data_IF_559539622712
#
_entry.id   IF_559539622712
#
_cell.length_a   1.000
_cell.length_b   1.000
_cell.length_c   1.000
_cell.angle_alpha   90.00
_cell.angle_beta   90.00
_cell.angle_gamma   90.00
#
_symmetry.space_group_name_H-M   'P 1'
#
loop_
_entity.id
_entity.type
_entity.pdbx_description
1 polymer ?
#
# COMPACT_ATOMS: atom_id res chain seq x y z
N UNK A 1 -22.99 -11.05 0.53
CA UNK A 1 -22.62 -11.81 -0.24
C UNK A 1 -21.21 -12.63 -0.56
N UNK A 2 -21.32 -13.90 -1.09
CA UNK A 2 -19.52 -14.25 -1.10
C UNK A 2 -19.57 -13.15 -2.58
N UNK A 3 -18.37 -13.03 -2.46
CA UNK A 3 -17.39 -12.65 -3.76
C UNK A 3 -17.57 -13.33 -5.10
N UNK A 4 -17.26 -12.84 -6.07
CA UNK A 4 -17.03 -13.80 -7.43
C UNK A 4 -16.39 -13.07 -8.13
N UNK A 5 -15.20 -14.21 -9.14
CA UNK A 5 -14.40 -14.07 -9.70
C UNK A 5 -14.27 -14.73 -11.31
N UNK A 6 -14.66 -13.52 -12.01
CA UNK A 6 -14.92 -14.10 -13.70
C UNK A 6 -14.08 -13.74 -14.66
N UNK A 7 -13.70 -14.48 -15.80
CA UNK A 7 -12.66 -13.92 -16.72
C UNK A 7 -13.74 -13.11 -18.05
N UNK A 8 -13.45 -12.42 -18.39
CA UNK A 8 -13.84 -11.27 -19.63
C UNK A 8 -13.34 -11.81 -20.34
N UNK A 9 -13.78 -11.82 -21.89
CA UNK A 9 -13.54 -12.70 -23.34
C UNK A 9 -12.05 -12.38 -23.54
N UNK A 10 -11.03 -11.33 -23.33
CA UNK A 10 -9.96 -10.83 -23.35
C UNK A 10 -9.28 -11.02 -22.63
N UNK A 11 -9.91 -12.49 -21.57
CA UNK A 11 -9.13 -12.75 -20.44
C UNK A 11 -8.62 -11.97 -18.80
N UNK A 12 -9.07 -10.32 -18.96
CA UNK A 12 -9.14 -9.60 -18.05
C UNK A 12 -9.94 -10.37 -16.93
N UNK A 13 -9.40 -10.02 -15.52
CA UNK A 13 -10.04 -10.63 -14.07
C UNK A 13 -11.00 -9.57 -13.60
N UNK A 14 -11.96 -10.32 -13.24
CA UNK A 14 -13.42 -9.44 -12.55
C UNK A 14 -13.77 -9.95 -11.33
N UNK A 15 -13.44 -9.19 -10.03
CA UNK A 15 -13.67 -9.50 -9.05
C UNK A 15 -14.51 -8.87 -8.38
N UNK A 16 -15.84 -9.46 -8.10
CA UNK A 16 -16.88 -8.94 -7.52
C UNK A 16 -17.82 -9.16 -6.39
N UNK A 17 -18.47 -8.45 -5.24
CA UNK A 17 -18.95 -8.68 -4.41
C UNK A 17 -20.30 -7.59 -4.79
N UNK A 18 -21.80 -8.50 -4.10
CA UNK A 18 -22.87 -7.84 -4.61
C UNK A 18 -23.33 -7.76 -3.04
N UNK A 19 -24.06 -5.82 -2.98
CA UNK A 19 -24.30 -5.53 -1.35
C UNK A 19 -25.71 -4.54 -1.80
N UNK A 20 -26.22 -4.48 -0.85
CA UNK A 20 -27.57 -3.79 -0.85
C UNK A 20 -26.73 -2.52 -0.47
N UNK A 21 -25.64 -1.98 -0.45
CA UNK A 21 -25.58 -0.42 -0.49
C UNK A 21 -26.19 0.79 -1.40
N UNK A 22 -26.43 2.08 -1.36
CA UNK A 22 -26.92 2.70 -2.60
C UNK A 22 -25.82 3.29 -3.20
N UNK A 23 -23.84 3.33 -2.73
CA UNK A 23 -23.05 3.37 -3.01
C UNK A 23 -22.04 2.07 -3.38
N UNK A 24 -21.41 2.49 -4.17
CA UNK A 24 -20.95 1.38 -5.19
C UNK A 24 -19.82 1.72 -5.61
N UNK A 25 -18.54 0.87 -5.36
CA UNK A 25 -17.28 1.15 -5.81
C UNK A 25 -16.78 0.13 -6.83
N UNK A 26 -16.30 0.85 -7.74
CA UNK A 26 -15.41 0.16 -9.18
C UNK A 26 -13.92 0.90 -9.17
N UNK A 27 -12.67 -0.42 -9.48
CA UNK A 27 -11.79 -0.19 -9.59
C UNK A 27 -11.27 -0.58 -10.45
N UNK A 28 -9.43 -0.46 -10.85
CA UNK A 28 -8.18 -1.35 -12.08
C UNK A 28 -7.34 -0.98 -11.27
N UNK A 29 -6.97 -1.88 -10.46
CA UNK A 29 -5.96 -2.61 -10.25
C UNK A 29 -4.78 -3.34 -10.62
N UNK A 30 -3.60 -2.47 -10.35
CA UNK A 30 -2.45 -2.96 -11.37
C UNK A 30 -1.29 -3.51 -10.64
N UNK A 31 -0.84 -4.62 -10.91
CA UNK A 31 0.50 -5.00 -10.13
C UNK A 31 1.88 -4.44 -10.74
N UNK A 32 2.01 -3.02 -10.36
CA UNK A 32 2.76 -2.68 -10.90
C UNK A 32 2.93 -0.93 -10.38
N UNK A 33 4.10 -0.28 -9.85
CA UNK A 33 3.93 0.56 -9.13
C UNK A 33 5.23 0.90 -8.89
N UNK A 34 6.22 1.88 -8.25
CA UNK A 34 7.39 2.30 -8.57
C UNK A 34 8.83 1.26 -8.29
N UNK A 35 8.52 0.18 -7.77
CA UNK A 35 9.48 -1.11 -8.04
C UNK A 35 9.73 -1.20 -9.13
N UNK A 36 8.90 -1.17 -10.29
CA UNK A 36 8.92 -1.40 -11.55
C UNK A 36 9.67 -0.67 -12.69
N UNK A 37 9.45 0.73 -12.07
CA UNK A 37 10.57 1.79 -12.82
C UNK A 37 11.83 1.75 -13.20
N UNK A 38 12.67 2.02 -14.40
CA UNK A 38 14.15 1.72 -14.42
C UNK A 38 14.56 2.85 -13.56
N UNK A 39 15.76 2.73 -13.52
CA UNK A 39 16.38 3.64 -12.64
C UNK A 39 17.06 4.77 -13.31
N UNK A 40 16.54 5.01 -14.69
CA UNK A 40 16.45 6.71 -15.24
C UNK A 40 14.61 7.64 -14.99
N UNK A 41 14.03 6.59 -14.52
CA UNK A 41 12.60 7.06 -14.94
C UNK A 41 12.07 6.99 -13.30
N UNK A 42 12.55 7.40 -11.84
CA UNK A 42 12.03 7.23 -10.61
C UNK A 42 10.86 8.11 -10.79
N UNK A 43 9.52 8.09 -9.92
CA UNK A 43 8.88 8.60 -10.10
C UNK A 43 7.88 8.67 -11.04
N UNK A 44 8.08 7.86 -12.03
CA UNK A 44 7.11 7.58 -12.98
C UNK A 44 5.88 7.19 -12.96
N UNK A 45 5.65 6.14 -12.11
CA UNK A 45 4.29 5.29 -11.77
C UNK A 45 3.39 6.52 -10.94
N UNK A 46 3.78 7.04 -9.95
CA UNK A 46 3.22 8.34 -9.28
C UNK A 46 2.70 9.48 -10.31
N UNK A 47 3.60 9.71 -11.41
CA UNK A 47 3.39 10.90 -12.01
C UNK A 47 2.06 10.28 -13.14
N UNK A 48 2.18 8.93 -13.13
CA UNK A 48 0.86 8.43 -14.19
C UNK A 48 -0.49 8.42 -13.13
N UNK A 49 -0.40 8.01 -12.39
CA UNK A 49 -1.06 8.58 -11.34
C UNK A 49 -1.61 10.18 -11.28
N UNK A 50 -0.74 11.18 -11.67
CA UNK A 50 -1.31 12.59 -11.23
C UNK A 50 -1.90 12.67 -12.81
N UNK A 51 -1.07 12.25 -13.40
CA UNK A 51 -1.51 12.59 -15.39
C UNK A 51 -2.56 12.01 -16.07
N UNK A 52 -3.11 10.69 -15.43
CA UNK A 52 -4.11 9.69 -16.07
C UNK A 52 -5.06 10.43 -15.83
N UNK A 53 -5.81 11.50 -15.54
CA UNK A 53 -6.88 12.36 -14.89
C UNK A 53 -6.88 13.42 -16.38
N UNK A 54 -5.91 13.31 -16.79
CA UNK A 54 -5.59 15.06 -17.62
C UNK A 54 -6.05 14.76 -19.19
N UNK A 55 -7.14 14.04 -19.33
CA UNK A 55 -7.96 13.91 -20.72
C UNK A 55 -7.60 12.59 -21.34
N UNK A 56 -8.56 12.75 -22.01
CA UNK A 56 -8.44 11.34 -22.78
C UNK A 56 -8.94 11.78 -24.45
N UNK A 57 -8.75 10.70 -25.59
CA UNK A 57 -9.60 10.79 -26.68
C UNK A 57 -10.39 11.27 -27.37
N UNK A 58 -11.81 11.26 -25.64
CA UNK A 58 -12.98 11.23 -25.88
C UNK A 58 -13.37 12.80 -24.61
N UNK A 59 -12.57 12.95 -24.10
CA UNK A 59 -12.59 14.02 -22.72
C UNK A 59 -11.75 14.88 -22.43
N UNK A 60 -12.01 16.08 -22.44
CA UNK A 60 -11.15 16.89 -21.97
C UNK A 60 -10.77 17.12 -20.01
N UNK A 61 -9.66 17.26 -19.54
CA UNK A 61 -9.29 16.89 -18.20
C UNK A 61 -11.15 17.22 -17.16
N UNK A 62 -11.29 18.68 -17.47
CA UNK A 62 -12.61 18.87 -16.73
C UNK A 62 -13.68 17.73 -16.92
N UNK A 63 -13.97 17.48 -18.32
CA UNK A 63 -15.21 16.51 -18.49
C UNK A 63 -14.73 15.10 -17.83
N UNK A 64 -13.21 14.44 -17.53
CA UNK A 64 -13.11 13.21 -16.66
C UNK A 64 -13.16 13.63 -15.37
N UNK A 65 -12.72 14.27 -14.71
CA UNK A 65 -13.29 14.97 -13.60
C UNK A 65 -15.12 14.97 -13.07
N UNK A 66 -15.53 16.04 -13.63
CA UNK A 66 -16.71 16.42 -13.99
C UNK A 66 -18.04 14.48 -14.20
N UNK A 67 -17.07 14.47 -14.63
CA UNK A 67 -18.23 12.74 -15.26
C UNK A 67 -18.31 12.13 -14.30
N UNK A 68 -17.96 12.60 -12.85
CA UNK A 68 -18.49 11.57 -11.68
C UNK A 68 -19.24 12.44 -10.31
N UNK A 69 -18.02 13.45 -10.66
CA UNK A 69 -18.59 14.39 -9.76
C UNK A 69 -20.20 15.12 -9.44
N UNK A 70 -20.61 15.30 -11.12
CA UNK A 70 -21.68 15.60 -11.45
C UNK A 70 -23.10 15.13 -10.74
N UNK A 71 -22.38 13.71 -10.83
CA UNK A 71 -23.37 12.54 -10.07
C UNK A 71 -23.48 12.38 -8.26
N UNK A 72 -22.44 13.35 -7.71
CA UNK A 72 -22.03 12.73 -6.56
C UNK A 72 -21.43 11.83 -6.47
N UNK A 73 -20.58 11.39 -7.48
CA UNK A 73 -19.42 10.58 -7.31
C UNK A 73 -18.01 11.00 -7.14
N UNK A 74 -16.86 10.27 -6.53
CA UNK A 74 -15.21 11.00 -6.44
C UNK A 74 -14.65 9.53 -7.54
N UNK A 75 -13.99 10.53 -7.89
CA UNK A 75 -12.50 9.57 -8.51
C UNK A 75 -11.21 9.66 -8.03
N UNK A 76 -10.13 8.59 -7.92
CA UNK A 76 -9.31 8.67 -6.97
C UNK A 76 -8.50 7.50 -7.50
N UNK A 77 -7.19 7.85 -7.27
CA UNK A 77 -6.20 6.75 -7.54
C UNK A 77 -4.90 7.04 -6.55
N UNK A 78 -4.24 5.68 -6.31
CA UNK A 78 -3.03 5.30 -5.48
C UNK A 78 -1.79 4.87 -6.42
N UNK A 79 -1.05 4.78 -5.99
CA UNK A 79 0.87 4.52 -5.87
C UNK A 79 1.45 4.31 -5.12
N UNK A 80 1.80 2.79 -5.30
CA UNK A 80 2.45 2.05 -3.78
C UNK A 80 4.05 1.48 -4.63
N UNK A 81 4.73 1.15 -4.14
CA UNK A 81 6.05 0.14 -4.34
C UNK A 81 5.39 -0.63 -5.69
N UNK A 82 4.32 -1.84 -5.47
CA UNK A 82 4.53 -2.52 -6.62
C UNK A 82 3.07 -2.67 -7.25
N UNK A 83 1.90 -1.24 -6.66
CA UNK A 83 0.67 -1.82 -6.99
C UNK A 83 0.19 -0.24 -7.24
N UNK A 84 -0.73 0.36 -8.46
CA UNK A 84 -1.00 1.37 -8.45
C UNK A 84 -2.78 0.72 -9.31
N UNK A 85 -3.35 1.85 -8.27
CA UNK A 85 -5.31 1.55 -8.33
C UNK A 85 -5.87 3.10 -9.10
N UNK A 86 -6.54 2.79 -9.93
CA UNK A 86 -7.65 3.72 -10.50
C UNK A 86 -9.48 3.40 -9.84
N UNK A 87 -9.75 4.18 -9.05
CA UNK A 87 -10.81 3.70 -8.36
C UNK A 87 -12.41 5.02 -8.36
N UNK A 88 -13.46 4.62 -8.70
CA UNK A 88 -14.01 5.56 -8.39
C UNK A 88 -15.69 5.09 -7.42
N UNK A 89 -16.09 6.09 -6.46
CA UNK A 89 -17.19 5.82 -5.59
C UNK A 89 -18.38 6.25 -5.62
N UNK A 90 -19.92 5.90 -6.05
CA UNK A 90 -20.73 6.22 -6.80
C UNK A 90 -22.47 5.87 -6.33
N UNK A 91 -23.25 6.52 -6.69
CA UNK A 91 -24.41 6.31 -6.35
C UNK A 91 -24.61 4.79 -7.27
N UNK A 92 -25.24 3.70 -7.13
CA UNK A 92 -24.98 2.34 -7.42
C UNK A 92 -25.92 2.14 -8.63
N UNK A 93 -26.80 3.25 -8.99
CA UNK A 93 -27.49 3.85 -10.58
C UNK A 93 -26.41 3.79 -11.63
N UNK A 94 -25.09 4.86 -11.26
CA UNK A 94 -24.25 5.18 -11.77
C UNK A 94 -23.11 4.41 -12.41
N UNK A 95 -23.42 2.67 -12.15
CA UNK A 95 -22.52 1.89 -12.87
C UNK A 95 -22.27 1.55 -14.02
N UNK A 96 -22.94 2.36 -15.11
CA UNK A 96 -22.60 2.27 -16.67
C UNK A 96 -21.71 3.75 -16.76
N UNK A 97 -21.99 4.55 -16.46
CA UNK A 97 -20.90 6.12 -16.21
C UNK A 97 -19.77 5.95 -15.57
N UNK A 98 -19.43 4.66 -14.33
CA UNK A 98 -18.33 4.88 -13.46
C UNK A 98 -16.99 3.54 -14.56
N UNK A 99 -17.91 2.66 -14.72
CA UNK A 99 -17.23 1.35 -15.99
C UNK A 99 -17.07 1.93 -17.33
N UNK A 100 -17.44 3.09 -17.90
CA UNK A 100 -17.52 3.83 -19.02
C UNK A 100 -16.01 4.52 -19.30
N UNK A 101 -15.98 5.16 -17.77
CA UNK A 101 -15.50 6.07 -17.58
C UNK A 101 -13.50 5.56 -17.17
N UNK A 102 -13.63 4.84 -16.32
CA UNK A 102 -12.45 4.07 -16.05
C UNK A 102 -12.06 3.51 -17.33
N UNK A 103 -12.69 3.02 -17.98
CA UNK A 103 -12.26 2.38 -19.41
C UNK A 103 -11.06 3.26 -20.54
N UNK A 104 -12.45 4.57 -20.32
CA UNK A 104 -11.64 5.55 -21.10
C UNK A 104 -10.58 6.46 -20.61
N UNK A 105 -10.47 6.42 -19.37
CA UNK A 105 -9.17 7.29 -18.89
C UNK A 105 -7.93 5.74 -18.64
N UNK A 106 -8.19 4.55 -18.51
CA UNK A 106 -7.19 3.49 -18.39
C UNK A 106 -6.26 3.20 -19.62
N UNK A 107 -7.74 3.35 -21.05
CA UNK A 107 -6.45 2.89 -22.26
C UNK A 107 -7.00 3.93 -23.74
N UNK A 108 -7.30 5.30 -22.73
CA UNK A 108 -7.38 6.39 -23.96
C UNK A 108 -6.53 7.38 -23.68
N UNK A 109 -5.81 7.66 -22.03
CA UNK A 109 -5.33 8.92 -21.76
C UNK A 109 -4.78 9.29 -23.07
N UNK A 110 -4.83 10.75 -22.95
CA UNK A 110 -3.56 11.29 -24.06
C UNK A 110 -2.58 11.70 -23.46
N UNK A 111 -2.27 12.05 -22.23
CA UNK A 111 -0.80 12.74 -21.42
C UNK A 111 -0.50 13.66 -22.90
N UNK A 112 -1.30 15.25 -22.41
CA UNK A 112 -0.74 16.15 -23.13
C UNK A 112 0.03 16.96 -22.40
N UNK A 113 1.23 17.32 -23.58
CA UNK A 113 2.52 18.11 -22.77
C UNK A 113 2.18 19.01 -22.28
N UNK A 114 1.46 20.04 -22.31
CA UNK A 114 0.96 21.09 -21.68
C UNK A 114 0.70 20.72 -20.48
N UNK A 115 -0.09 19.44 -20.03
CA UNK A 115 -0.74 19.51 -18.71
C UNK A 115 0.49 18.79 -17.77
N UNK A 116 1.45 17.85 -18.50
CA UNK A 116 2.24 17.03 -17.74
C UNK A 116 3.21 18.32 -17.70
N UNK A 117 4.04 19.23 -18.17
CA UNK A 117 4.86 20.22 -17.59
C UNK A 117 3.73 21.03 -16.31
N UNK A 118 2.11 21.19 -16.29
CA UNK A 118 2.28 21.71 -15.17
C UNK A 118 2.03 21.12 -13.84
N UNK A 119 2.23 19.65 -14.29
CA UNK A 119 2.04 18.51 -13.38
C UNK A 119 3.42 18.36 -12.55
N UNK A 120 4.36 18.37 -13.59
CA UNK A 120 5.94 18.48 -13.16
C UNK A 120 6.29 19.63 -11.71
N UNK A 121 5.52 20.62 -11.90
CA UNK A 121 5.74 21.57 -10.88
C UNK A 121 5.07 20.91 -9.66
N UNK A 122 3.74 20.58 -9.90
CA UNK A 122 2.60 20.16 -8.69
C UNK A 122 3.74 18.76 -8.06
N UNK A 123 4.31 17.73 -8.78
CA UNK A 123 5.12 16.78 -8.18
C UNK A 123 6.20 17.52 -7.39
N UNK A 124 6.86 18.35 -7.66
CA UNK A 124 8.21 18.90 -7.53
C UNK A 124 7.91 20.34 -6.01
N UNK A 125 6.48 20.48 -6.03
CA UNK A 125 5.67 20.69 -4.77
C UNK A 125 5.59 20.25 -3.60
N UNK A 126 5.69 19.00 -3.81
CA UNK A 126 5.07 17.55 -3.08
C UNK A 126 6.25 16.94 -2.78
N UNK A 127 7.78 17.09 -3.45
CA UNK A 127 8.50 16.38 -3.07
C UNK A 127 9.30 17.40 -1.73
N UNK A 128 9.35 18.88 -2.49
CA UNK A 128 9.84 19.62 -1.51
C UNK A 128 9.26 19.74 -0.17
N UNK A 129 7.75 19.61 -0.71
CA UNK A 129 7.05 19.50 1.37
C UNK A 129 7.09 18.25 2.36
N UNK A 130 7.17 17.08 1.30
CA UNK A 130 8.04 15.92 2.00
C UNK A 130 9.32 15.85 2.80
N UNK A 131 10.56 16.76 2.19
CA UNK A 131 11.35 17.39 2.50
C UNK A 131 11.35 17.98 3.82
N UNK A 132 10.47 18.78 3.69
CA UNK A 132 10.17 19.86 5.13
C UNK A 132 9.38 19.52 6.49
N UNK A 133 9.11 17.84 6.36
CA UNK A 133 7.66 17.17 7.06
C UNK A 133 9.12 15.75 7.42
N UNK A 134 10.00 16.12 8.25
CA UNK A 134 10.45 14.59 9.45
C UNK A 134 10.31 13.58 9.27
N UNK A 135 8.92 14.05 9.92
CA UNK A 135 8.35 12.32 10.61
C UNK A 135 7.47 11.72 9.40
N UNK A 136 7.63 12.34 7.90
CA UNK A 136 7.22 11.37 6.75
C UNK A 136 8.32 10.92 6.22
N UNK A 137 9.25 11.84 5.83
CA UNK A 137 10.60 11.44 4.80
C UNK A 137 11.95 10.48 6.07
N UNK A 138 11.28 10.24 7.02
CA UNK A 138 11.88 9.22 7.94
C UNK A 138 11.28 7.92 7.26
N UNK A 139 10.52 7.77 6.72
CA UNK A 139 10.17 6.66 6.05
C UNK A 139 10.41 5.78 4.86
N UNK A 140 10.60 6.96 3.74
CA UNK A 140 10.99 6.44 2.61
C UNK A 140 12.78 6.67 2.96
N UNK A 141 13.38 7.72 3.92
CA UNK A 141 14.84 7.37 3.59
C UNK A 141 15.43 5.94 4.50
N UNK A 142 14.55 5.55 5.36
CA UNK A 142 14.49 3.90 6.01
C UNK A 142 14.44 3.36 4.97
N UNK A 143 13.19 3.18 4.07
CA UNK A 143 12.84 2.31 3.21
C UNK A 143 14.38 2.13 2.17
N UNK A 144 14.74 3.12 1.65
CA UNK A 144 16.36 3.46 0.65
C UNK A 144 17.59 2.92 2.14
N UNK A 145 17.56 2.63 3.21
CA UNK A 145 18.28 2.21 3.99
C UNK A 145 18.03 0.96 3.94
N UNK A 146 17.20 0.35 3.81
CA UNK A 146 16.90 -1.38 4.29
C UNK A 146 17.00 -1.66 2.93
N UNK A 147 16.59 -1.42 1.60
CA UNK A 147 16.47 -2.12 0.39
C UNK A 147 17.64 -1.35 -0.27
N UNK A 148 18.87 -0.91 0.04
CA UNK A 148 19.76 -0.06 -1.06
C UNK A 148 20.07 -0.61 -2.12
N UNK A 149 20.00 -0.02 -3.01
CA UNK A 149 20.58 -0.32 -4.31
C UNK A 149 19.51 -1.38 -5.08
N UNK A 150 18.45 -1.58 -4.15
CA UNK A 150 17.28 -2.32 -4.99
C UNK A 150 16.18 -1.13 -5.36
N UNK A 151 14.97 -1.59 -6.08
CA UNK A 151 14.10 -0.49 -6.23
C UNK A 151 13.07 -0.18 -5.20
N UNK A 152 12.81 -1.22 -4.48
CA UNK A 152 11.83 -1.28 -3.39
C UNK A 152 12.56 0.24 -2.58
N UNK A 153 13.79 0.07 -2.52
CA UNK A 153 14.38 1.31 -1.94
C UNK A 153 13.95 2.53 -2.19
N UNK A 154 13.94 2.82 -3.41
CA UNK A 154 13.19 4.02 -4.30
C UNK A 154 11.68 4.78 -3.64
N UNK A 155 12.48 6.17 -3.83
CA UNK A 155 10.98 7.18 -2.74
C UNK A 155 9.96 7.13 -4.20
N UNK A 156 8.70 6.64 -3.56
CA UNK A 156 7.50 7.09 -4.73
C UNK A 156 7.11 8.04 -5.45
N UNK A 157 7.84 9.38 -4.96
CA UNK A 157 7.74 10.62 -5.83
C UNK A 157 8.99 10.46 -6.83
N UNK A 158 9.80 9.94 -6.79
CA UNK A 158 11.26 10.43 -7.30
C UNK A 158 12.11 10.99 -6.74
N UNK A 159 13.10 11.94 -7.63
CA UNK A 159 14.08 13.18 -7.67
C UNK A 159 13.23 13.99 -8.37
N UNK A 160 13.53 15.44 -7.94
CA UNK A 160 13.74 16.42 -8.29
C UNK A 160 14.28 16.59 -9.75
N UNK A 161 15.37 15.92 -10.31
CA UNK A 161 15.89 15.33 -11.40
C UNK A 161 15.20 14.47 -12.18
N UNK A 162 14.93 13.63 -11.50
CA UNK A 162 14.00 12.77 -12.48
C UNK A 162 12.46 12.58 -12.92
N UNK A 163 12.06 13.75 -11.91
CA UNK A 163 10.47 14.28 -12.48
C UNK A 163 10.72 15.23 -13.79
N UNK A 164 11.92 15.77 -13.50
CA UNK A 164 11.87 16.82 -14.60
C UNK A 164 12.44 16.28 -15.94
N UNK A 165 12.58 15.17 -15.86
CA UNK A 165 12.72 14.62 -17.01
C UNK A 165 11.87 13.42 -17.77
N UNK A 166 10.62 13.10 -17.29
CA UNK A 166 9.84 12.27 -17.49
C UNK A 166 8.93 13.12 -19.00
N UNK A 167 9.02 12.12 -19.93
CA UNK A 167 8.19 12.47 -20.83
C UNK A 167 7.23 11.76 -21.37
N UNK A 168 6.16 12.23 -22.27
CA UNK A 168 5.02 11.69 -22.86
C UNK A 168 5.55 9.99 -23.02
N UNK A 169 6.36 9.96 -23.77
CA UNK A 169 6.98 8.67 -24.41
C UNK A 169 6.76 7.73 -23.29
N UNK A 170 8.25 8.41 -22.29
CA UNK A 170 8.50 7.69 -20.94
C UNK A 170 6.84 7.02 -20.04
N UNK A 171 5.90 7.48 -20.34
CA UNK A 171 4.53 7.33 -19.48
C UNK A 171 4.38 6.45 -20.47
N UNK A 172 4.61 6.30 -21.73
CA UNK A 172 3.38 5.44 -22.37
C UNK A 172 4.12 4.21 -22.63
N UNK A 173 5.47 4.40 -22.71
CA UNK A 173 6.09 3.14 -22.27
C UNK A 173 6.32 2.19 -20.88
N UNK A 174 6.18 2.66 -19.71
CA UNK A 174 5.66 2.28 -18.83
C UNK A 174 4.91 1.61 -18.62
N UNK A 175 3.52 2.19 -19.10
CA UNK A 175 2.13 1.55 -19.03
C UNK A 175 2.30 0.45 -20.00
N UNK A 176 2.94 0.74 -21.30
CA UNK A 176 2.47 -0.61 -22.15
C UNK A 176 3.63 -1.85 -21.84
N UNK A 177 4.67 -1.54 -20.95
CA UNK A 177 5.74 -2.53 -20.39
C UNK A 177 5.01 -3.06 -19.05
N UNK A 178 3.98 -2.79 -18.11
CA UNK A 178 4.19 -2.64 -17.05
C UNK A 178 2.50 -3.08 -16.95
N UNK A 179 1.45 -2.78 -17.30
CA UNK A 179 -0.08 -2.67 -17.76
C UNK A 179 -0.40 -3.98 -18.39
N UNK A 180 -0.06 -5.13 -17.53
CA UNK A 180 -0.17 -6.32 -18.86
C UNK A 180 -1.15 -7.12 -18.34
N UNK A 181 -1.93 -8.16 -18.83
CA UNK A 181 -3.46 -8.65 -18.84
C UNK A 181 -3.29 -9.52 -17.31
N UNK A 182 -2.00 -10.23 -16.84
CA UNK A 182 -1.71 -10.69 -15.82
C UNK A 182 -1.56 -9.78 -14.72
N UNK A 183 -1.32 -8.88 -14.94
CA UNK A 183 -1.17 -7.19 -14.06
C UNK A 183 -2.45 -6.90 -13.95
N UNK A 184 -3.52 -7.14 -13.99
CA UNK A 184 -4.52 -5.86 -14.04
C UNK A 184 -5.68 -6.82 -13.65
N UNK A 185 -6.60 -6.35 -12.48
CA UNK A 185 -7.82 -6.62 -11.92
C UNK A 185 -9.21 -5.79 -11.93
N UNK A 186 -9.49 -5.97 -12.46
CA UNK A 186 -10.83 -4.84 -12.33
C UNK A 186 -11.78 -5.55 -11.17
N UNK A 187 -12.13 -5.08 -9.98
CA UNK A 187 -12.99 -4.91 -8.87
C UNK A 187 -13.62 -4.56 -8.43
N UNK A 188 -14.74 -4.84 -7.83
CA UNK A 188 -15.88 -3.81 -7.63
C UNK A 188 -16.84 -4.43 -6.33
N UNK A 189 -17.06 -3.26 -5.59
CA UNK A 189 -18.24 -3.63 -4.67
C UNK A 189 -19.19 -2.93 -4.44
N UNK A 190 -20.47 -3.25 -4.38
CA UNK A 190 -21.77 -2.65 -5.25
C UNK A 190 -23.45 -3.56 -5.26
N UNK A 191 -24.46 -2.20 -5.61
CA UNK A 191 -25.66 -3.21 -5.89
C UNK A 191 -25.80 -3.16 -7.08
N UNK A 192 -25.16 -4.00 -7.61
CA UNK A 192 -25.51 -4.50 -9.24
C UNK A 192 -25.13 -6.24 -9.07
N UNK A 193 -25.93 -6.71 -9.74
CA UNK A 193 -25.75 -8.25 -10.16
C UNK A 193 -24.70 -8.58 -11.18
N UNK A 194 -23.77 -9.58 -10.50
CA UNK A 194 -22.98 -10.32 -10.98
C UNK A 194 -22.86 -10.00 -12.60
N UNK A 195 -23.67 -10.44 -13.60
CA UNK A 195 -24.54 -10.68 -14.28
C UNK A 195 -24.12 -9.55 -15.60
N UNK A 196 -24.89 -8.25 -14.76
CA UNK A 196 -24.81 -7.23 -15.40
C UNK A 196 -23.72 -6.56 -15.14
N UNK A 197 -22.95 -6.70 -14.38
CA UNK A 197 -21.50 -5.59 -14.15
C UNK A 197 -20.97 -6.63 -15.45
N UNK A 198 -20.54 -8.14 -15.23
CA UNK A 198 -19.88 -8.46 -16.23
C UNK A 198 -19.97 -7.46 -18.18
N UNK A 199 -21.38 -7.50 -18.14
CA UNK A 199 -21.38 -7.22 -19.41
C UNK A 199 -21.52 -6.00 -19.58
N UNK A 200 -21.59 -4.64 -18.32
CA UNK A 200 -20.81 -3.61 -18.94
C UNK A 200 -19.07 -3.78 -19.28
N UNK A 201 -18.62 -4.65 -18.30
CA UNK A 201 -17.07 -4.56 -18.54
C UNK A 201 -16.75 -5.32 -20.16
N UNK A 202 -17.26 -5.97 -20.23
CA UNK A 202 -16.82 -6.68 -21.55
C UNK A 202 -16.98 -6.19 -22.54
N UNK A 203 -18.29 -4.63 -22.50
CA UNK A 203 -18.59 -4.00 -23.62
C UNK A 203 -17.79 -2.63 -23.75
N UNK A 204 -16.85 -2.63 -22.23
CA UNK A 204 -16.15 -0.90 -22.29
C UNK A 204 -14.13 -1.46 -22.53
N UNK A 205 -14.21 -2.53 -21.82
CA UNK A 205 -12.97 -3.58 -21.68
C UNK A 205 -12.66 -4.53 -22.57
N UNK A 206 -13.43 -5.42 -22.65
CA UNK A 206 -13.55 -6.90 -23.37
C UNK A 206 -12.76 -6.66 -25.06
N UNK A 207 -13.51 -5.37 -25.77
CA UNK A 207 -12.24 -5.25 -26.75
C UNK A 207 -10.89 -4.58 -27.25
N UNK A 208 -10.73 -4.51 -25.68
CA UNK A 208 -9.07 -3.58 -25.70
C UNK A 208 -7.79 -5.18 -26.05
N UNK A 209 -6.70 -4.95 -26.82
CA UNK A 209 -5.54 -5.54 -26.98
C UNK A 209 -4.89 -5.44 -25.69
N UNK A 210 -4.27 -5.95 -24.86
CA UNK A 210 -3.51 -5.92 -23.95
C UNK A 210 -2.30 -6.95 -23.30
N UNK A 211 -1.38 -6.53 -23.36
CA UNK A 211 0.05 -7.53 -23.88
C UNK A 211 -0.11 -8.44 -22.63
N UNK A 212 0.56 -9.79 -23.08
CA UNK A 212 0.56 -11.09 -21.83
C UNK A 212 2.32 -10.81 -21.65
N UNK A 213 2.86 -9.84 -21.52
CA UNK A 213 4.38 -10.00 -21.30
C UNK A 213 5.18 -9.34 -20.41
N UNK A 214 4.23 -9.78 -18.35
CA UNK A 214 4.92 -8.90 -17.73
C UNK A 214 6.63 -9.26 -17.19
N UNK A 215 7.34 -8.06 -16.58
CA UNK A 215 8.48 -7.91 -16.67
C UNK A 215 8.85 -8.51 -15.24
N UNK A 216 9.69 -9.19 -15.10
CA UNK A 216 10.16 -10.33 -13.88
C UNK A 216 10.30 -9.44 -13.03
N UNK A 217 10.01 -9.08 -11.78
CA UNK A 217 10.76 -8.14 -11.07
C UNK A 217 12.07 -9.11 -10.38
N UNK A 218 13.16 -8.06 -10.19
CA UNK A 218 14.02 -8.53 -9.43
C UNK A 218 13.85 -8.89 -7.61
N UNK A 219 14.30 -10.26 -7.58
CA UNK A 219 14.07 -10.49 -6.37
C UNK A 219 14.99 -9.79 -5.06
N UNK A 220 14.24 -9.10 -4.23
CA UNK A 220 15.47 -8.70 -2.77
C UNK A 220 16.25 -9.91 -2.26
N UNK A 221 17.22 -9.14 -2.30
CA UNK A 221 18.47 -10.48 -1.66
C UNK A 221 19.60 -9.59 -1.00
N UNK A 222 20.36 -10.46 -0.05
CA UNK A 222 21.63 -9.61 0.42
C UNK A 222 21.06 -8.69 1.38
N UNK A 223 20.32 -8.47 2.25
CA UNK A 223 20.16 -7.98 3.28
C UNK A 223 21.33 -7.30 4.26
N UNK A 224 21.97 -6.21 4.60
CA UNK A 224 22.77 -5.92 5.78
C UNK A 224 22.34 -4.80 6.56
N UNK A 225 22.34 -5.12 8.19
CA UNK A 225 21.94 -4.07 8.80
C UNK A 225 23.19 -2.58 8.91
N UNK A 226 22.43 -1.00 9.02
CA UNK A 226 22.51 0.09 8.75
C UNK A 226 22.58 0.74 9.88
N UNK A 227 23.60 1.54 9.61
CA UNK A 227 23.10 2.92 11.09
C UNK A 227 23.55 3.98 10.81
N UNK A 228 22.41 4.42 10.17
CA UNK A 228 22.64 6.22 9.67
C UNK A 228 22.31 7.01 10.79
N UNK A 229 22.88 8.48 10.98
CA UNK A 229 22.47 9.37 12.11
C UNK A 229 22.37 10.88 10.78
N UNK A 230 21.50 11.43 10.54
CA UNK A 230 21.40 12.79 9.92
C UNK A 230 21.44 13.85 10.88
N UNK A 231 22.09 14.75 10.52
CA UNK A 231 21.15 15.71 11.14
C UNK A 231 20.63 17.07 10.12
N UNK A 232 19.54 16.82 11.16
CA UNK A 232 18.42 18.18 9.89
C UNK A 232 17.93 19.43 11.14
N UNK A 233 17.39 20.41 10.38
CA UNK A 233 16.85 21.66 11.12
C UNK A 233 15.40 20.84 12.02
N UNK A 234 15.61 20.29 13.29
CA UNK A 234 14.55 19.54 13.48
C UNK A 234 14.34 19.75 15.14
N UNK A 235 13.10 19.95 15.97
CA UNK A 235 12.96 19.87 16.96
C UNK A 235 12.86 18.58 18.03
N UNK A 236 12.49 17.81 17.61
CA UNK A 236 12.50 16.37 17.76
C UNK A 236 13.51 15.77 17.38
N UNK A 237 13.97 14.73 17.68
CA UNK A 237 14.75 13.70 17.09
C UNK A 237 13.56 12.55 16.66
N UNK A 238 14.07 12.02 15.91
CA UNK A 238 12.91 10.96 14.85
C UNK A 238 13.94 9.79 14.70
N UNK A 239 13.36 8.83 15.28
CA UNK A 239 14.07 7.15 14.85
C UNK A 239 13.30 6.24 13.92
N UNK A 240 14.03 5.79 13.41
CA UNK A 240 13.30 4.63 13.17
C UNK A 240 14.30 2.95 12.80
N UNK A 241 14.03 1.95 13.41
CA UNK A 241 14.53 0.88 13.78
C UNK A 241 13.67 -0.29 12.51
N UNK A 242 14.45 -1.50 12.31
CA UNK A 242 13.68 -2.51 11.51
C UNK A 242 14.65 -3.60 10.70
N UNK A 243 14.07 -4.09 9.66
CA UNK A 243 14.48 -5.18 8.99
C UNK A 243 13.76 -5.55 8.08
N UNK A 244 13.57 -6.45 7.03
CA UNK A 244 13.29 -7.18 6.05
C UNK A 244 12.39 -8.07 6.51
N UNK A 245 11.19 -8.44 6.54
CA UNK A 245 10.28 -9.10 7.29
C UNK A 245 9.73 -9.87 5.86
N UNK A 246 8.60 -11.05 6.32
CA UNK A 246 7.88 -11.67 5.21
C UNK A 246 7.50 -11.36 4.33
N UNK A 247 7.38 -11.98 3.33
CA UNK A 247 6.45 -11.72 1.87
C UNK A 247 5.18 -11.90 1.98
N UNK A 248 4.04 -11.39 1.18
CA UNK A 248 2.80 -11.85 1.11
C UNK A 248 2.50 -13.68 1.21
N UNK A 249 3.55 -13.88 0.35
CA UNK A 249 3.17 -15.28 0.28
C UNK A 249 3.58 -16.32 1.84
N UNK A 250 4.17 -16.19 2.59
CA UNK A 250 4.56 -16.55 3.57
C UNK A 250 3.80 -17.02 4.80
N UNK A 251 3.44 -18.06 5.24
CA UNK A 251 2.42 -18.47 6.12
C UNK A 251 2.81 -17.52 7.65
N UNK A 252 4.06 -17.27 7.71
CA UNK A 252 4.25 -16.42 8.62
C UNK A 252 3.75 -15.18 9.07
N UNK A 253 3.67 -14.77 7.70
CA UNK A 253 2.84 -13.12 7.64
C UNK A 253 1.99 -13.10 8.63
N UNK A 254 0.95 -14.27 8.89
CA UNK A 254 -0.40 -13.85 9.93
C UNK A 254 -0.18 -13.71 11.27
N UNK A 255 0.73 -14.68 11.89
CA UNK A 255 1.48 -14.71 13.21
C UNK A 255 1.75 -13.45 13.36
N UNK A 256 3.10 -12.36 12.46
CA UNK A 256 3.43 -11.77 12.44
C UNK A 256 2.93 -10.32 12.49
N UNK A 257 1.65 -9.97 11.61
CA UNK A 257 1.10 -9.53 11.85
C UNK A 257 0.36 -8.93 13.12
N UNK A 258 -0.20 -9.91 13.39
CA UNK A 258 -0.70 -10.45 15.18
C UNK A 258 -0.11 -9.46 15.90
N UNK A 259 1.56 -10.15 16.00
CA UNK A 259 2.59 -9.68 17.18
C UNK A 259 2.55 -8.23 16.56
N UNK A 260 2.93 -7.72 14.85
CA UNK A 260 3.55 -6.44 14.72
C UNK A 260 2.04 -5.76 15.74
N UNK A 261 1.04 -5.83 15.63
CA UNK A 261 -0.68 -5.13 15.87
C UNK A 261 -0.48 -5.33 17.50
N UNK A 262 -0.23 -6.22 18.10
CA UNK A 262 0.13 -6.37 19.82
C UNK A 262 1.67 -5.28 19.69
N UNK A 263 2.54 -5.48 19.45
CA UNK A 263 3.39 -4.31 19.59
C UNK A 263 3.57 -3.02 19.63
N UNK A 264 2.85 -2.51 18.27
CA UNK A 264 3.19 -1.42 18.55
C UNK A 264 1.84 -0.50 16.91
N UNK A 265 0.65 -1.42 16.77
CA UNK A 265 -0.26 -1.33 15.99
C UNK A 265 -0.97 -0.04 16.80
N UNK A 266 -2.42 0.84 15.58
CA UNK A 266 -2.88 1.72 15.71
C UNK A 266 -3.21 1.63 17.38
N UNK A 267 -3.53 1.14 18.25
CA UNK A 267 -4.18 1.33 19.29
C UNK A 267 -3.23 1.68 20.75
N UNK A 268 -3.52 2.85 21.13
CA UNK A 268 -3.14 3.85 22.60
C UNK A 268 -2.40 2.01 23.27
N UNK A 269 -3.00 1.64 23.43
CA UNK A 269 -2.93 -0.09 23.89
C UNK A 269 -1.39 -1.13 24.06
N UNK A 270 -1.41 -0.47 22.46
CA UNK A 270 0.02 -1.51 22.16
C UNK A 270 1.41 -1.09 23.31
N UNK A 271 2.03 -2.42 23.55
CA UNK A 271 3.28 -2.43 24.36
C UNK A 271 4.13 -1.31 24.26
N UNK A 272 4.34 -0.83 23.09
CA UNK A 272 5.53 0.15 22.69
C UNK A 272 4.52 1.71 23.44
N UNK A 273 3.32 1.81 22.89
CA UNK A 273 2.64 2.98 23.38
C UNK A 273 2.54 3.21 24.82
N UNK A 274 2.66 1.68 25.22
CA UNK A 274 2.05 1.99 27.06
C UNK A 274 3.53 1.69 27.45
N UNK A 275 4.22 1.25 26.65
CA UNK A 275 5.57 1.48 27.70
C UNK A 275 6.50 2.27 27.71
N UNK A 276 6.40 3.38 26.42
CA UNK A 276 7.25 4.43 26.37
C UNK A 276 6.25 5.80 26.09
N UNK A 277 5.57 5.89 25.67
CA UNK A 277 4.44 7.33 25.89
C UNK A 277 3.39 7.12 27.07
N UNK A 278 2.86 6.02 27.15
CA UNK A 278 1.40 6.48 28.32
C UNK A 278 2.13 6.11 29.50
N UNK A 279 3.33 5.57 30.01
CA UNK A 279 3.45 5.15 31.39
C UNK A 279 4.79 6.40 31.74
N UNK A 280 5.30 6.94 30.51
CA UNK A 280 6.77 7.91 30.90
C UNK A 280 6.67 8.93 30.20
N UNK A 281 5.94 9.44 29.18
CA UNK A 281 6.09 10.77 28.64
C UNK A 281 7.13 10.69 27.62
N UNK A 282 8.03 9.74 26.99
CA UNK A 282 9.23 10.22 26.52
C UNK A 282 8.93 10.43 25.26
N UNK A 283 8.12 9.58 24.36
CA UNK A 283 7.85 10.04 22.91
C UNK A 283 7.15 10.52 22.73
N UNK A 284 6.37 11.78 21.72
CA UNK A 284 5.11 12.00 21.34
C UNK A 284 4.59 11.13 20.29
N UNK A 285 5.01 10.47 20.00
CA UNK A 285 4.63 9.22 18.50
C UNK A 285 5.07 7.93 19.36
N UNK A 286 4.95 6.46 18.79
CA UNK A 286 5.54 5.49 18.94
C UNK A 286 4.54 4.32 18.24
N UNK A 287 5.19 3.69 16.89
CA UNK A 287 4.30 2.82 16.14
C UNK A 287 4.92 1.96 15.95
N UNK A 288 4.77 0.67 15.62
CA UNK A 288 5.46 -0.66 14.70
C UNK A 288 4.31 -1.15 13.32
N UNK A 289 5.24 -0.65 12.08
CA UNK A 289 4.21 -1.03 10.93
C UNK A 289 5.00 -2.46 10.15
N UNK A 290 4.41 -2.92 9.73
CA UNK A 290 4.47 -4.53 8.62
C UNK A 290 3.93 -4.22 7.47
N UNK A 291 5.01 -3.79 6.61
CA UNK A 291 4.47 -3.99 5.02
C UNK A 291 5.02 -5.56 4.29
N UNK A 292 4.14 -5.93 3.61
CA UNK A 292 4.59 -7.02 2.52
C UNK A 292 4.39 -6.66 1.47
N UNK A 293 5.53 -7.23 0.87
CA UNK A 293 5.60 -7.36 -0.47
C UNK A 293 5.59 -8.90 -1.61
N UNK A 294 5.72 -8.71 -2.64
CA UNK A 294 5.80 -10.27 -3.54
C UNK A 294 6.87 -11.06 -3.28
N UNK A 295 8.06 -10.57 -2.87
CA UNK A 295 9.42 -11.16 -2.51
C UNK A 295 9.49 -11.06 -1.39
N UNK A 296 9.11 -10.25 -0.32
CA UNK A 296 9.85 -9.42 0.88
C UNK A 296 9.27 -9.26 1.67
N UNK A 297 9.43 -8.78 3.20
CA UNK A 297 8.38 -7.76 3.98
C UNK A 297 8.88 -6.47 4.01
N UNK A 298 8.82 -5.36 4.98
CA UNK A 298 9.79 -4.32 5.90
C UNK A 298 8.97 -4.53 7.35
N UNK A 299 9.67 -4.77 8.18
CA UNK A 299 9.34 -4.08 9.35
C UNK A 299 9.86 -3.18 9.93
N UNK A 300 9.15 -2.13 10.57
CA UNK A 300 9.80 -0.78 10.96
C UNK A 300 9.21 -0.86 12.59
N UNK A 301 10.04 -0.12 13.76
CA UNK A 301 9.54 0.96 14.73
C UNK A 301 10.33 2.36 14.52
N UNK A 302 8.89 3.15 15.00
CA UNK A 302 9.34 4.39 14.21
C UNK A 302 8.42 4.88 15.87
N UNK A 303 9.62 5.87 16.38
CA UNK A 303 9.70 7.12 17.39
C UNK A 303 9.84 8.12 17.05
N UNK A 304 8.69 9.55 17.70
CA UNK A 304 9.42 10.67 17.72
C UNK A 304 9.67 11.39 19.19
N UNK A 305 11.00 11.75 19.98
CA UNK A 305 10.97 12.32 21.01
C UNK A 305 11.86 13.92 21.21
N UNK A 306 12.26 14.33 22.26
CA UNK A 306 13.34 15.26 22.73
C UNK A 306 14.51 14.37 22.49
N UNK A 307 15.36 15.24 21.73
CA UNK A 307 17.01 14.46 21.94
C UNK A 307 17.58 14.29 23.29
N UNK A 308 17.33 14.05 24.42
CA UNK A 308 17.52 13.70 25.18
C UNK A 308 16.75 12.34 25.85
N UNK A 309 15.56 12.44 25.34
CA UNK A 309 14.80 11.18 25.72
C UNK A 309 15.08 10.05 24.77
N UNK A 310 16.04 10.23 23.63
CA UNK A 310 16.23 9.13 22.36
C UNK A 310 16.44 7.96 22.87
N UNK A 311 18.01 7.99 24.14
CA UNK A 311 18.58 6.57 24.31
C UNK A 311 17.32 5.94 25.06
N UNK A 312 17.22 6.40 26.44
CA UNK A 312 16.06 5.86 26.94
C UNK A 312 14.76 5.18 26.37
N UNK A 313 14.37 6.15 25.18
CA UNK A 313 13.34 5.26 23.97
C UNK A 313 13.90 4.34 23.71
N UNK A 314 14.64 4.15 22.91
CA UNK A 314 15.63 2.61 22.43
C UNK A 314 15.89 2.27 23.45
N UNK A 315 16.41 2.00 24.94
CA UNK A 315 16.47 0.91 25.82
C UNK A 315 15.25 0.42 26.08
N UNK A 316 14.20 0.95 26.27
CA UNK A 316 12.44 0.55 26.33
C UNK A 316 12.26 -0.17 25.29
N UNK A 317 12.40 0.52 23.85
CA UNK A 317 11.89 -0.28 22.86
C UNK A 317 12.75 -1.42 23.02
N UNK A 318 14.07 -1.37 22.91
CA UNK A 318 14.87 -3.11 22.64
C UNK A 318 14.21 -3.93 24.03
N UNK A 319 13.68 -3.71 25.28
CA UNK A 319 13.30 -4.02 26.69
C UNK A 319 11.95 -5.30 25.91
N UNK A 320 11.07 -4.11 25.22
CA UNK A 320 10.07 -4.74 25.03
C UNK A 320 9.89 -5.80 23.88
N UNK A 321 10.98 -5.77 22.88
CA UNK A 321 11.20 -6.82 21.86
C UNK A 321 11.46 -8.24 23.11
N UNK A 322 12.67 -7.78 23.61
CA UNK A 322 13.13 -8.92 24.53
C UNK A 322 12.39 -9.70 25.14
N UNK A 323 11.02 -9.10 25.98
CA UNK A 323 10.21 -9.42 26.69
C UNK A 323 9.59 -10.65 25.39
N UNK A 324 8.76 -10.01 24.69
CA UNK A 324 8.25 -10.77 23.96
C UNK A 324 9.24 -11.95 23.18
N UNK A 325 10.36 -11.44 22.69
CA UNK A 325 11.45 -12.99 22.05
C UNK A 325 11.33 -14.19 23.74
N UNK A 326 11.66 -14.00 24.64
CA UNK A 326 11.90 -14.59 25.87
C UNK A 326 10.77 -15.15 26.58
N UNK A 327 9.68 -14.70 26.03
CA UNK A 327 8.17 -15.22 26.47
C UNK A 327 7.15 -15.06 26.19
N UNK A 328 6.75 -16.29 25.80
CA UNK A 328 5.58 -16.72 25.20
C UNK A 328 3.75 -16.28 25.39
N UNK A 329 2.94 -15.77 24.93
CA UNK A 329 1.97 -15.25 24.97
C UNK A 329 1.03 -16.09 25.80
N UNK A 330 0.91 -15.49 27.41
CA UNK A 330 0.08 -16.15 28.18
C UNK A 330 -2.15 -16.61 27.28
N UNK A 331 -2.28 -17.17 27.74
CA UNK A 331 -3.92 -17.73 27.02
C UNK A 331 -4.40 -16.42 26.85
N UNK A 332 -4.48 -15.38 28.09
CA UNK A 332 -5.72 -14.12 28.06
C UNK A 332 -5.10 -13.03 27.03
N UNK A 333 -3.67 -12.81 27.01
CA UNK A 333 -3.09 -12.23 26.32
C UNK A 333 -3.06 -12.32 24.86
N UNK A 334 -3.21 -13.73 24.40
CA UNK A 334 -3.25 -14.30 22.78
C UNK A 334 -5.01 -14.25 22.53
N UNK A 335 -5.40 -14.22 23.25
CA UNK A 335 -6.79 -14.12 22.95
C UNK A 335 -7.43 -12.83 22.48
N UNK A 336 -7.03 -12.00 23.63
CA UNK A 336 -7.12 -10.52 23.58
C UNK A 336 -6.47 -9.70 22.44
N UNK A 337 -5.44 -9.83 21.91
CA UNK A 337 -4.71 -9.86 20.71
C UNK A 337 -5.12 -10.35 19.41
N UNK A 338 -5.35 -11.62 19.07
CA UNK A 338 -6.54 -11.83 18.03
C UNK A 338 -7.74 -11.21 18.69
N UNK A 339 -8.77 -11.07 19.47
CA UNK A 339 -9.90 -10.44 19.38
C UNK A 339 -9.64 -9.11 18.84
N UNK A 340 -8.24 -8.36 19.54
CA UNK A 340 -8.66 -6.96 19.13
C UNK A 340 -8.00 -6.45 17.48
N UNK A 341 -7.37 -7.40 16.96
CA UNK A 341 -6.72 -7.72 15.55
C UNK A 341 -8.09 -7.94 14.34
N UNK A 342 -9.03 -8.66 15.09
CA UNK A 342 -10.24 -8.73 14.16
C UNK A 342 -10.82 -8.18 14.13
N UNK A 343 -11.72 -7.30 15.19
CA UNK A 343 -12.47 -6.54 15.65
C UNK A 343 -11.56 -5.14 15.16
N UNK A 344 -10.61 -4.49 14.72
CA UNK A 344 -10.14 -3.86 14.11
C UNK A 344 -10.10 -3.73 12.28
N UNK A 345 -9.89 -5.20 11.99
CA UNK A 345 -10.07 -5.47 10.44
C UNK A 345 -11.49 -5.54 10.37
N UNK A 346 -12.35 -6.15 11.08
CA UNK A 346 -13.81 -5.37 11.00
C UNK A 346 -14.48 -4.73 10.18
N UNK A 347 -14.30 -3.40 11.43
CA UNK A 347 -14.65 -1.90 11.65
C UNK A 347 -13.96 -1.59 10.09
N UNK A 348 -12.31 -1.76 9.98
CA UNK A 348 -11.76 -1.38 8.47
C UNK A 348 -12.64 -2.05 7.19
N UNK A 349 -12.86 -3.02 7.09
CA UNK A 349 -13.97 -3.83 6.16
C UNK A 349 -15.48 -3.08 6.20
N UNK A 350 -15.61 -2.83 6.68
CA UNK A 350 -16.97 -1.63 6.90
C UNK A 350 -17.13 -0.85 6.10
N UNK A 351 -16.04 -0.16 5.50
CA UNK A 351 -15.86 1.01 4.70
C UNK A 351 -15.56 -0.09 3.16
N UNK A 352 -16.96 -0.18 2.55
CA UNK A 352 -17.01 -0.82 1.15
C UNK A 352 -15.94 -0.54 0.15
N UNK A 353 -15.68 0.33 -0.10
CA UNK A 353 -14.42 1.01 -0.42
C UNK A 353 -12.87 0.08 -0.48
N UNK A 354 -12.92 0.25 1.28
CA UNK A 354 -11.53 -0.77 1.72
C UNK A 354 -11.95 -2.29 1.44
N UNK A 355 -13.05 -2.79 1.16
CA UNK A 355 -13.52 -4.22 0.78
C UNK A 355 -13.30 -4.33 -0.59
N UNK A 356 -13.83 -2.92 -1.44
CA UNK A 356 -13.46 -3.59 -2.49
C UNK A 356 -11.09 -3.30 -3.32
N UNK A 357 -10.71 -2.39 -2.44
CA UNK A 357 -9.29 -2.69 -2.61
C UNK A 357 -8.89 -3.85 -2.19
N UNK A 358 -9.25 -4.66 -0.74
CA UNK A 358 -8.79 -5.84 -0.50
C UNK A 358 -8.76 -6.65 -1.42
N UNK A 359 -10.33 -6.71 -1.54
CA UNK A 359 -10.55 -8.13 -2.80
C UNK A 359 -9.50 -8.04 -4.24
N UNK A 360 -9.43 -6.59 -4.69
CA UNK A 360 -8.36 -6.23 -5.72
C UNK A 360 -7.09 -7.04 -5.67
N UNK A 361 -6.64 -6.11 -4.45
CA UNK A 361 -5.38 -6.66 -4.02
C UNK A 361 -4.98 -8.48 -3.96
N UNK A 362 -6.33 -8.86 -3.25
CA UNK A 362 -6.00 -10.87 -2.96
C UNK A 362 -5.92 -10.97 -4.55
N UNK A 363 -6.36 -10.67 -5.54
CA UNK A 363 -6.89 -10.97 -6.59
C UNK A 363 -6.11 -10.69 -7.68
N UNK A 364 -5.03 -9.37 -7.26
CA UNK A 364 -3.58 -9.65 -8.08
C UNK A 364 -2.61 -10.55 -7.79
N UNK A 365 -2.39 -10.69 -6.15
CA UNK A 365 -1.62 -11.77 -6.38
C UNK A 365 -1.95 -13.48 -5.72
N UNK A 366 -3.20 -13.49 -5.53
CA UNK A 366 -3.63 -15.15 -5.00
C UNK A 366 -4.34 -15.87 -6.27
N UNK A 367 -4.17 -17.06 -6.65
CA UNK A 367 -5.11 -17.54 -7.53
C UNK A 367 -6.68 -17.97 -6.49
N UNK A 368 -6.71 -18.21 -5.33
CA UNK A 368 -8.09 -18.34 -4.40
C UNK A 368 -8.16 -16.98 -3.38
N UNK A 369 -8.90 -15.97 -3.54
CA UNK A 369 -9.55 -15.02 -2.62
C UNK A 369 -10.34 -15.65 -1.59
N UNK A 370 -9.42 -15.04 -0.62
CA UNK A 370 -10.39 -15.93 1.24
C UNK A 370 -11.27 -14.73 1.65
N UNK A 371 -12.65 -15.14 1.77
CA UNK A 371 -13.05 -14.63 2.91
C UNK A 371 -12.83 -13.68 4.03
N UNK A 372 -13.68 -12.74 4.21
CA UNK A 372 -13.43 -12.34 5.49
C UNK A 372 -13.31 -12.83 6.74
N UNK A 373 -14.89 -14.18 6.59
CA UNK A 373 -14.30 -15.29 7.54
C UNK A 373 -13.26 -15.62 7.60
N UNK A 374 -12.90 -15.97 6.33
CA UNK A 374 -11.90 -17.25 6.09
C UNK A 374 -10.44 -16.70 6.88
N UNK A 375 -10.05 -15.50 6.60
CA UNK A 375 -8.93 -14.65 7.31
C UNK A 375 -9.03 -14.36 8.49
N UNK A 376 -10.26 -14.24 9.10
CA UNK A 376 -10.45 -14.22 10.70
C UNK A 376 -10.08 -15.92 11.16
N UNK A 377 -10.74 -16.64 10.77
CA UNK A 377 -10.35 -18.08 10.84
C UNK A 377 -8.86 -18.33 10.90
N UNK A 378 -7.46 -17.81 10.03
CA UNK A 378 -6.31 -17.66 10.13
C UNK A 378 -5.97 -16.65 11.45
N UNK A 379 -6.52 -15.60 11.57
CA UNK A 379 -6.04 -15.45 12.57
C UNK A 379 -6.24 -16.34 14.41
N UNK A 380 -7.41 -16.52 13.76
CA UNK A 380 -8.45 -17.30 15.04
C UNK A 380 -7.23 -18.42 15.26
N UNK A 381 -6.60 -18.98 14.32
CA UNK A 381 -5.80 -20.85 14.61
C UNK A 381 -4.55 -20.29 14.87
N UNK A 382 -3.87 -18.69 14.88
CA UNK A 382 -2.75 -18.82 15.34
C UNK A 382 -2.24 -18.84 16.77
N UNK A 383 -0.88 -19.47 16.90
CA UNK A 383 -0.87 -20.14 18.76
C UNK A 383 0.42 -18.91 19.06
N UNK A 384 0.21 -19.31 20.48
CA UNK A 384 1.43 -18.76 21.19
C UNK A 384 3.04 -19.04 20.60
N UNK A 385 2.88 -20.40 20.66
CA UNK A 385 4.61 -20.37 19.57
C UNK A 385 4.90 -19.78 18.39
N UNK A 386 3.68 -19.74 17.41
CA UNK A 386 3.99 -19.15 16.62
C UNK A 386 4.64 -17.45 16.15
N UNK A 387 3.55 -17.21 17.46
CA UNK A 387 4.30 -15.30 17.48
C UNK A 387 5.02 -15.11 18.47
N UNK A 388 5.70 -16.33 19.03
CA UNK A 388 6.88 -16.44 19.95
C UNK A 388 8.18 -16.59 18.39
N UNK A 389 8.08 -17.79 17.76
CA UNK A 389 9.31 -17.74 16.63
C UNK A 389 9.13 -16.95 15.62
N UNK A 390 7.99 -16.14 15.42
CA UNK A 390 8.27 -15.51 14.13
C UNK A 390 9.48 -13.98 15.26
N UNK A 391 8.74 -13.71 16.83
CA UNK A 391 9.63 -12.83 17.25
C UNK A 391 10.63 -12.42 17.45
N UNK A 392 11.13 -14.45 17.56
CA UNK A 392 12.60 -14.49 17.35
C UNK A 392 13.30 -14.53 16.14
N UNK A 393 12.97 -14.88 15.05
CA UNK A 393 13.36 -14.86 14.02
C UNK A 393 13.24 -12.96 13.11
N UNK A 394 12.46 -12.32 13.71
CA UNK A 394 12.95 -10.69 12.96
C UNK A 394 12.67 -9.77 14.25
N UNK A 395 12.46 -10.31 15.28
CA UNK A 395 12.83 -9.18 16.68
C UNK A 395 13.76 -8.83 16.93
N UNK A 396 15.37 -9.15 15.92
CA UNK A 396 16.64 -9.24 16.42
C UNK A 396 17.02 -8.19 16.54
N UNK A 397 17.59 -7.09 17.84
CA UNK A 397 18.20 -5.73 17.64
C UNK A 397 19.83 -5.88 16.67
N UNK A 398 20.27 -6.93 16.50
CA UNK A 398 21.79 -7.07 15.82
C UNK A 398 21.13 -7.10 14.46
N UNK A 399 19.86 -7.45 13.91
CA UNK A 399 19.41 -7.45 12.26
C UNK A 399 18.73 -6.14 11.88
N UNK A 400 18.82 -5.70 12.67
CA UNK A 400 18.02 -3.70 12.48
C UNK A 400 18.95 -2.71 12.37
N UNK A 401 18.82 -2.75 10.92
CA UNK A 401 18.69 -1.04 10.45
C UNK A 401 18.43 -0.21 11.25
N UNK A 402 19.18 1.19 11.06
CA UNK A 402 18.88 2.33 12.45
C UNK A 402 19.15 3.41 11.75
N UNK A 403 18.07 4.34 11.39
CA UNK A 403 17.87 6.14 11.14
C UNK A 403 17.82 6.37 11.77
N UNK A 404 18.54 7.68 12.34
CA UNK A 404 18.17 8.98 13.23
C UNK A 404 18.01 9.83 12.83
N UNK A 405 17.40 11.09 12.82
CA UNK A 405 16.89 12.48 12.37
C UNK A 405 17.50 13.06 14.18
N UNK A 406 18.82 13.72 14.21
CA UNK A 406 18.74 14.81 14.78
C UNK A 406 18.76 15.87 14.73
#
# INVERSE_FOLDING_TARGET
>A
MPHRVVNLCNGLRLVHKETDSPISHFGVLVNAGTRDESSRQMGLAHFVEHTIFKGTAKRTPYRVINCMESVGGELNASTSKEETYFHTSFPSTEYPRAVELLADIFFHATFPEKELEKEKTVVLEEINYYKDTPSELIFDDFEDLVFAGHPLGKNILGTARSVKHISREGIIDFIHQNYTLDNIVLASVGNISTQRLVRLCERFFGDEEISDSPRPRQPFTNYQPHTLCQRKKITQAHVMLGCPAYNIHEDARVPFLLLNNLLGGQGMSSRLNMSVRERRGLAYSIESNYTSFSDTGLFSIYFSCEEPHREPCMELVYKELDKIRNNALGTIQLHGAKKQLVGQLALANEAKLNEMLALGHSALFFEEIDTFEESIAEIEAVTAMQVLDVANEILRPDQFSILIFK
#
